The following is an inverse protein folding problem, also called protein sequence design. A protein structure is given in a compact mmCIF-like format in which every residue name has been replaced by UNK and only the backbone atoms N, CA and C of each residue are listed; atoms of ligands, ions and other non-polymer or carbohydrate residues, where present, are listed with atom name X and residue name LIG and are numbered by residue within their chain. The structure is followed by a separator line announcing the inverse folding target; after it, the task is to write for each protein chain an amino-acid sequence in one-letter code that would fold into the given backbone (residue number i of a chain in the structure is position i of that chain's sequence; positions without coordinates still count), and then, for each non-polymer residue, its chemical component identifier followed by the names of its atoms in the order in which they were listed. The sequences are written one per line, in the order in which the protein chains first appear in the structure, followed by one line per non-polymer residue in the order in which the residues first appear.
data_IF_301379429546
#
_entry.id   IF_301379429546
#
_cell.length_a   1.000
_cell.length_b   1.000
_cell.length_c   1.000
_cell.angle_alpha   90.00
_cell.angle_beta   90.00
_cell.angle_gamma   90.00
#
_symmetry.space_group_name_H-M   'P 1'
#
loop_
_entity.id
_entity.type
_entity.pdbx_description
1 polymer ?
#
# COMPACT_ATOMS: atom_id res chain seq x y z
N UNK A 1 1.08 37.21 -24.04
CA UNK A 1 -0.43 37.00 -23.98
C UNK A 1 -0.48 35.23 -23.74
N UNK A 2 -1.23 34.95 -22.59
CA UNK A 2 -0.94 33.74 -22.00
C UNK A 2 -2.55 32.94 -21.96
N UNK A 3 -2.81 32.43 -23.49
CA UNK A 3 -4.26 32.04 -23.36
C UNK A 3 -4.64 30.49 -22.23
N UNK A 4 -5.49 30.56 -21.52
CA UNK A 4 -5.34 29.75 -20.27
C UNK A 4 -6.74 28.69 -21.05
N UNK A 5 -6.56 26.94 -21.10
CA UNK A 5 -6.82 26.38 -21.19
C UNK A 5 -8.62 26.43 -20.35
N UNK A 6 -9.90 26.40 -22.01
CA UNK A 6 -11.13 26.64 -20.90
C UNK A 6 -11.27 25.93 -20.50
N UNK A 7 -10.74 24.36 -20.18
CA UNK A 7 -11.22 23.18 -19.42
C UNK A 7 -11.09 23.31 -18.13
N UNK A 8 -9.93 24.04 -17.67
CA UNK A 8 -9.16 24.49 -16.26
C UNK A 8 -10.40 25.89 -15.24
N UNK A 9 -10.87 26.69 -16.31
CA UNK A 9 -11.56 27.58 -16.17
C UNK A 9 -13.38 27.09 -15.44
N UNK A 10 -13.47 26.07 -16.24
CA UNK A 10 -15.18 25.14 -15.36
C UNK A 10 -14.75 25.14 -14.09
N UNK A 11 -13.46 24.27 -13.73
CA UNK A 11 -13.18 23.55 -12.82
C UNK A 11 -13.30 24.56 -11.31
N UNK A 12 -12.67 25.80 -11.77
CA UNK A 12 -12.43 26.75 -10.44
C UNK A 12 -13.27 26.95 -9.65
N UNK A 13 -14.35 27.38 -11.05
CA UNK A 13 -15.80 28.14 -10.94
C UNK A 13 -16.83 27.34 -10.23
N UNK A 14 -17.00 25.84 -10.73
CA UNK A 14 -17.44 24.90 -9.63
C UNK A 14 -17.13 24.89 -8.07
N UNK A 15 -15.92 25.01 -8.42
CA UNK A 15 -15.19 24.67 -6.53
C UNK A 15 -15.84 26.37 -5.66
N UNK A 16 -15.54 27.47 -6.41
CA UNK A 16 -15.95 28.85 -5.72
C UNK A 16 -17.54 28.20 -5.36
N UNK A 17 -18.57 28.07 -6.52
CA UNK A 17 -19.54 27.61 -6.08
C UNK A 17 -20.20 27.11 -4.59
N UNK A 18 -19.51 26.04 -4.49
CA UNK A 18 -19.57 24.98 -3.91
C UNK A 18 -19.64 25.36 -2.51
N UNK A 19 -18.23 26.32 -2.50
CA UNK A 19 -17.65 27.07 -1.37
C UNK A 19 -18.91 28.43 -0.43
N UNK A 20 -19.38 28.71 -1.48
CA UNK A 20 -20.13 29.72 -0.92
C UNK A 20 -21.83 29.52 -0.75
N UNK A 21 -22.64 28.01 -1.40
CA UNK A 21 -23.73 27.93 -0.62
C UNK A 21 -23.51 27.51 0.49
N UNK A 22 -22.33 26.67 0.75
CA UNK A 22 -21.94 26.15 2.25
C UNK A 22 -21.94 27.86 3.45
N UNK A 23 -21.82 28.93 2.50
CA UNK A 23 -21.75 29.95 3.76
C UNK A 23 -22.82 30.40 3.78
N UNK A 24 -23.96 30.29 3.10
CA UNK A 24 -25.41 30.88 2.89
C UNK A 24 -26.03 30.08 3.69
N UNK A 25 -26.13 28.90 3.72
CA UNK A 25 -26.33 27.47 4.92
C UNK A 25 -26.18 27.71 6.09
N UNK A 26 -25.63 28.94 6.52
CA UNK A 26 -24.71 28.77 8.01
C UNK A 26 -25.68 29.74 8.53
N UNK A 27 -26.42 30.80 8.24
CA UNK A 27 -26.45 32.08 8.60
C UNK A 27 -28.11 32.11 9.16
N UNK A 28 -28.87 31.03 9.12
CA UNK A 28 -30.88 31.27 9.07
C UNK A 28 -31.01 30.14 9.99
N UNK A 29 -30.36 29.68 11.06
CA UNK A 29 -31.10 29.44 12.34
C UNK A 29 -30.45 29.95 13.58
N UNK A 30 -30.90 30.44 14.29
CA UNK A 30 -31.20 30.76 15.98
C UNK A 30 -32.17 29.71 15.95
N UNK A 31 -31.56 28.75 16.73
CA UNK A 31 -31.90 27.90 17.67
C UNK A 31 -31.22 26.82 18.53
N UNK A 32 -30.74 27.07 19.72
CA UNK A 32 -30.10 26.14 19.95
C UNK A 32 -29.99 24.61 19.77
N UNK A 33 -29.17 23.78 19.16
CA UNK A 33 -29.54 22.46 19.27
C UNK A 33 -27.82 22.72 18.56
N UNK A 34 -26.89 21.87 19.71
CA UNK A 34 -25.61 21.68 19.64
C UNK A 34 -25.60 20.09 18.47
N UNK A 35 -26.09 20.65 17.64
CA UNK A 35 -25.37 19.43 16.54
C UNK A 35 -23.71 19.76 16.21
N UNK A 36 -23.15 18.89 17.23
CA UNK A 36 -21.72 18.05 16.81
C UNK A 36 -22.12 17.77 15.30
N UNK A 37 -21.65 18.66 14.41
CA UNK A 37 -21.52 18.30 13.46
C UNK A 37 -20.48 16.87 13.00
N UNK A 38 -19.73 15.94 13.41
CA UNK A 38 -19.39 14.72 13.00
C UNK A 38 -18.95 14.96 11.62
N UNK A 39 -17.88 16.36 11.38
CA UNK A 39 -17.24 15.79 10.29
C UNK A 39 -16.82 14.76 10.00
N UNK A 40 -17.38 13.64 9.30
CA UNK A 40 -16.78 12.25 9.10
C UNK A 40 -15.86 12.77 7.68
N UNK A 41 -14.54 13.19 8.08
CA UNK A 41 -13.88 12.95 7.21
C UNK A 41 -13.85 11.57 6.85
N UNK A 42 -14.56 11.35 5.74
CA UNK A 42 -14.61 10.10 5.07
C UNK A 42 -13.08 10.26 3.87
N UNK A 43 -11.93 9.34 4.76
CA UNK A 43 -10.93 9.51 4.49
C UNK A 43 -10.74 8.02 3.22
N UNK A 44 -10.93 9.01 1.95
CA UNK A 44 -11.28 7.95 0.97
C UNK A 44 -10.01 7.58 0.57
N UNK A 45 -8.53 8.47 1.29
CA UNK A 45 -7.39 7.78 1.81
C UNK A 45 -7.03 5.95 1.72
N UNK A 46 -6.33 5.85 0.24
CA UNK A 46 -6.19 3.94 0.21
C UNK A 46 -4.35 4.07 1.15
N UNK A 47 -4.39 3.02 1.87
CA UNK A 47 -2.63 2.77 1.70
C UNK A 47 -2.59 1.60 1.35
N UNK A 48 -1.44 1.81 0.21
CA UNK A 48 -0.52 0.13 -0.06
C UNK A 48 0.44 -0.12 -0.24
N UNK A 49 1.20 -1.34 0.63
CA UNK A 49 2.77 -1.35 1.40
C UNK A 49 2.70 -2.73 0.81
N UNK A 50 4.12 -2.33 0.05
CA UNK A 50 5.09 -3.66 -0.46
C UNK A 50 5.61 -4.00 0.97
N UNK A 51 6.24 -4.86 1.38
CA UNK A 51 7.02 -5.50 2.13
C UNK A 51 8.11 -6.01 1.45
N UNK A 52 9.56 -5.79 2.14
CA UNK A 52 10.76 -5.71 1.98
C UNK A 52 12.19 -5.68 2.83
N UNK A 53 13.10 -5.82 2.72
CA UNK A 53 14.02 -5.02 3.73
C UNK A 53 14.95 -4.19 2.14
N UNK A 54 15.42 -3.32 2.84
CA UNK A 54 15.79 -2.18 2.43
C UNK A 54 17.21 -2.60 2.03
N UNK A 55 18.44 -2.11 1.15
CA UNK A 55 19.40 -2.45 0.90
C UNK A 55 19.50 -3.21 -0.24
N UNK A 56 20.51 -3.34 -1.87
CA UNK A 56 20.41 -3.63 -2.95
C UNK A 56 21.05 -5.19 -3.28
N UNK A 57 21.40 -5.74 -1.84
CA UNK A 57 21.75 -7.06 -1.52
C UNK A 57 20.47 -7.76 -1.47
N UNK A 58 19.26 -7.34 -1.23
CA UNK A 58 18.12 -8.14 -1.13
C UNK A 58 17.38 -7.67 -2.21
N UNK A 59 17.99 -7.31 -3.11
CA UNK A 59 16.81 -7.32 -4.69
C UNK A 59 16.84 -8.75 -5.01
N UNK A 60 15.40 -8.51 -6.00
CA UNK A 60 15.05 -9.77 -6.16
C UNK A 60 15.40 -10.98 -5.13
N UNK A 61 14.92 -10.68 -4.17
CA UNK A 61 15.04 -11.80 -3.19
C UNK A 61 13.53 -12.30 -2.55
N UNK A 62 13.11 -13.42 -2.33
CA UNK A 62 11.32 -13.84 -2.32
C UNK A 62 10.96 -13.11 -1.51
N UNK A 63 11.39 -12.49 -0.30
CA UNK A 63 11.13 -11.61 0.79
C UNK A 63 10.85 -10.37 0.52
N UNK A 64 11.34 -9.47 -1.07
CA UNK A 64 11.56 -8.29 -1.63
C UNK A 64 10.28 -8.16 -2.36
N UNK A 65 9.33 -9.87 -2.58
CA UNK A 65 8.56 -9.35 -3.05
C UNK A 65 7.00 -8.63 -3.91
N UNK A 66 7.37 -7.79 -2.26
CA UNK A 66 5.96 -7.16 -2.22
C UNK A 66 6.70 -5.21 -2.87
N UNK A 67 7.82 -5.38 -2.49
CA UNK A 67 9.01 -4.18 -3.44
C UNK A 67 8.75 -4.24 -4.49
N UNK A 68 9.31 -5.32 -5.15
CA UNK A 68 9.01 -5.95 -6.45
C UNK A 68 8.00 -5.31 -7.24
N UNK A 69 6.79 -6.02 -6.89
CA UNK A 69 5.35 -5.96 -6.61
C UNK A 69 5.20 -4.31 -7.32
N UNK A 70 5.93 -3.48 -6.18
CA UNK A 70 5.23 -2.02 -6.33
C UNK A 70 6.01 -1.35 -7.25
N UNK A 71 7.51 -1.69 -7.67
CA UNK A 71 8.44 -0.80 -8.60
C UNK A 71 8.22 -1.48 -9.70
N UNK A 72 7.59 -2.23 -10.09
CA UNK A 72 6.97 -2.99 -11.42
C UNK A 72 5.61 -2.11 -11.42
N UNK A 73 4.88 -2.15 -10.59
CA UNK A 73 3.53 -1.17 -10.81
C UNK A 73 3.94 0.38 -10.83
N UNK A 74 5.09 1.14 -10.65
CA UNK A 74 5.16 2.61 -10.44
C UNK A 74 5.84 2.56 -11.72
N UNK A 75 7.03 1.50 -12.49
CA UNK A 75 7.92 1.83 -13.26
C UNK A 75 6.58 1.44 -14.92
N UNK A 76 5.33 0.52 -14.83
CA UNK A 76 4.86 0.47 -15.92
C UNK A 76 3.50 2.00 -15.88
N UNK A 77 3.75 2.91 -14.54
CA UNK A 77 3.20 4.01 -14.76
C UNK A 77 3.89 5.31 -15.12
N UNK A 78 4.85 5.19 -15.23
CA UNK A 78 5.64 6.16 -15.12
C UNK A 78 5.70 7.28 -13.59
N UNK A 79 5.87 6.27 -12.83
CA UNK A 79 5.80 6.77 -11.12
C UNK A 79 7.00 6.63 -10.38
N UNK A 80 7.67 7.40 -9.97
CA UNK A 80 8.81 7.38 -8.79
C UNK A 80 8.39 7.48 -7.69
N UNK A 81 9.17 6.89 -6.89
CA UNK A 81 9.26 7.16 -5.44
C UNK A 81 9.88 8.35 -4.40
N UNK A 82 9.76 8.65 -4.12
CA UNK A 82 10.35 9.67 -3.12
C UNK A 82 10.76 9.38 -1.92
N UNK A 83 12.00 9.40 -1.40
CA UNK A 83 12.13 9.08 0.24
C UNK A 83 11.67 9.66 1.68
N UNK A 84 11.29 9.41 2.37
CA UNK A 84 11.26 10.17 3.87
C UNK A 84 11.76 9.57 5.07
N UNK A 85 12.67 10.20 5.29
CA UNK A 85 13.63 9.98 6.90
C UNK A 85 12.53 10.04 8.09
N UNK A 86 11.31 11.02 7.39
CA UNK A 86 10.55 11.28 8.99
C UNK A 86 9.64 9.98 8.95
N UNK A 87 9.15 9.28 7.75
CA UNK A 87 8.36 7.76 7.91
C UNK A 87 9.22 6.59 7.74
N UNK A 88 10.84 6.61 7.67
CA UNK A 88 11.12 5.68 7.41
C UNK A 88 10.77 4.63 6.04
N UNK A 89 10.36 5.10 4.73
CA UNK A 89 9.89 4.57 4.11
C UNK A 89 10.45 4.98 2.77
N UNK A 90 10.58 4.41 1.52
CA UNK A 90 10.15 5.13 0.32
C UNK A 90 8.51 5.43 0.21
N UNK A 91 8.53 6.50 -0.24
CA UNK A 91 6.57 6.82 -0.56
C UNK A 91 6.01 7.42 -1.77
N UNK A 92 5.13 7.38 -2.60
CA UNK A 92 4.38 8.13 -3.35
C UNK A 92 2.85 8.05 -2.89
N UNK A 93 2.07 9.04 -3.57
CA UNK A 93 1.04 9.40 -3.35
C UNK A 93 0.91 9.86 -4.78
N UNK A 94 -0.48 9.09 -4.93
CA UNK A 94 -1.08 9.47 -6.71
C UNK A 94 -2.81 9.32 -6.13
N UNK A 95 -3.39 10.55 -6.49
CA UNK A 95 -4.55 10.33 -6.11
C UNK A 95 -4.84 10.19 -4.85
N UNK A 96 -5.68 9.42 -4.71
CA UNK A 96 -6.22 9.35 -2.94
C UNK A 96 -5.46 7.97 -2.52
N UNK A 97 -4.62 7.63 -3.11
CA UNK A 97 -3.68 6.28 -2.90
C UNK A 97 -2.25 6.72 -2.22
N UNK A 98 -1.86 6.42 -1.20
CA UNK A 98 -0.42 6.44 -1.28
C UNK A 98 0.36 5.47 -0.83
N UNK A 99 1.44 5.25 -1.67
CA UNK A 99 2.23 3.68 -1.68
C UNK A 99 3.38 3.74 -1.16
N UNK A 100 3.93 2.82 0.02
CA UNK A 100 4.53 2.58 0.44
C UNK A 100 5.78 1.58 0.60
N UNK A 101 7.20 1.21 0.89
CA UNK A 101 8.10 0.71 0.87
C UNK A 101 8.55 0.72 1.83
N UNK A 102 8.76 0.60 2.97
CA UNK A 102 9.29 0.34 4.16
C UNK A 102 10.60 0.14 4.52
N UNK A 103 11.71 1.17 5.25
CA UNK A 103 12.45 1.29 5.11
C UNK A 103 13.30 0.94 6.24
N UNK A 104 12.57 0.36 7.10
CA UNK A 104 13.42 -0.53 8.07
C UNK A 104 13.37 -1.66 7.57
N UNK A 105 13.91 -2.44 8.41
CA UNK A 105 13.85 -4.36 8.06
C UNK A 105 12.73 -4.73 8.61
N UNK A 106 12.20 -6.08 7.91
CA UNK A 106 11.24 -6.40 7.53
C UNK A 106 10.87 -7.20 8.60
N UNK A 107 11.22 -6.88 10.09
CA UNK A 107 10.49 -7.58 11.41
C UNK A 107 10.07 -6.18 11.93
N UNK A 108 10.79 -4.95 11.15
CA UNK A 108 10.01 -3.99 12.20
C UNK A 108 9.18 -2.70 10.99
N UNK A 109 8.61 -3.49 9.82
CA UNK A 109 8.12 -2.74 8.98
C UNK A 109 6.38 -1.85 9.60
N UNK A 110 6.37 -2.45 10.72
CA UNK A 110 4.32 -2.24 11.60
C UNK A 110 4.98 -0.64 11.58
N UNK A 111 6.03 0.08 12.41
CA UNK A 111 6.10 1.24 12.78
C UNK A 111 6.40 1.92 11.72
N UNK A 112 6.80 1.92 10.89
CA UNK A 112 6.37 2.70 9.64
C UNK A 112 5.13 2.70 9.08
N UNK A 113 4.63 1.74 8.89
CA UNK A 113 2.63 1.50 8.47
C UNK A 113 2.11 2.47 9.04
N UNK A 114 2.35 1.98 10.59
CA UNK A 114 1.63 3.10 11.78
C UNK A 114 1.14 4.14 11.65
N UNK A 115 2.65 4.57 11.38
CA UNK A 115 3.12 6.35 11.26
C UNK A 115 2.29 6.82 9.99
N UNK A 116 2.33 6.36 9.03
CA UNK A 116 1.47 6.85 7.84
C UNK A 116 -0.01 6.66 8.13
N UNK A 117 -0.37 5.74 8.55
CA UNK A 117 -1.92 5.84 8.87
C UNK A 117 -2.02 6.65 10.10
N UNK A 118 -1.53 6.72 10.70
CA UNK A 118 -2.28 7.50 11.97
C UNK A 118 -1.61 8.96 11.28
N UNK A 119 -0.68 9.65 10.74
CA UNK A 119 -0.81 10.86 9.67
C UNK A 119 -1.94 11.17 8.82
N UNK A 120 -2.20 10.17 8.05
CA UNK A 120 -3.09 10.65 7.07
C UNK A 120 -4.71 10.20 7.67
N UNK A 121 -4.75 9.84 8.69
CA UNK A 121 -6.25 9.18 9.31
C UNK A 121 -6.69 8.23 8.47
N UNK A 122 -5.87 7.30 7.79
CA UNK A 122 -6.75 5.56 7.18
C UNK A 122 -6.69 5.31 8.09
N UNK A 123 -8.49 4.22 7.47
CA UNK A 123 -8.73 3.33 8.33
C UNK A 123 -8.28 2.01 7.59
N UNK A 124 -8.34 1.45 8.24
CA UNK A 124 -7.80 -0.35 8.66
C UNK A 124 -8.19 -0.71 7.03
N UNK A 125 -9.31 -0.46 7.10
CA UNK A 125 -10.40 -1.04 5.91
C UNK A 125 -9.50 -0.40 4.20
N UNK A 126 -9.06 0.53 4.64
CA UNK A 126 -7.94 1.01 3.57
C UNK A 126 -6.61 0.53 3.26
N UNK A 127 -6.45 -0.40 4.33
CA UNK A 127 -4.69 -0.51 3.94
C UNK A 127 -4.73 -2.37 3.33
N UNK A 128 -4.13 -2.20 2.34
CA UNK A 128 -3.07 -3.07 1.57
C UNK A 128 -1.81 -3.36 2.24
N UNK A 129 -1.59 -4.51 2.00
CA UNK A 129 -0.37 -5.32 2.50
C UNK A 129 -0.27 -6.04 1.63
N UNK A 130 1.01 -6.09 0.62
CA UNK A 130 1.57 -7.29 -0.62
C UNK A 130 2.66 -7.75 0.66
N UNK A 131 2.78 -9.23 0.57
CA UNK A 131 3.94 -9.95 1.06
C UNK A 131 3.83 -10.88 0.27
N UNK A 132 4.97 -11.56 0.62
CA UNK A 132 5.75 -13.04 -0.15
C UNK A 132 5.01 -14.08 1.39
N UNK A 133 4.83 -15.37 0.13
CA UNK A 133 4.62 -16.55 1.40
C UNK A 133 5.03 -17.64 0.67
N UNK A 134 5.61 -18.33 1.41
CA UNK A 134 6.60 -20.14 0.79
C UNK A 134 5.33 -20.50 1.71
N UNK A 135 4.36 -20.56 1.40
CA UNK A 135 3.25 -21.71 2.04
C UNK A 135 2.45 -21.83 0.51
N UNK A 136 2.73 -20.97 -0.34
CA UNK A 136 1.84 -20.93 -1.73
C UNK A 136 2.71 -21.04 -2.45
N UNK A 137 2.14 -21.95 -3.56
CA UNK A 137 2.88 -22.15 -4.89
C UNK A 137 2.81 -20.60 -5.55
N UNK A 138 4.48 -21.11 -6.15
CA UNK A 138 4.73 -19.90 -6.76
C UNK A 138 4.09 -19.33 -7.73
N UNK A 139 3.73 -18.06 -7.69
CA UNK A 139 3.04 -17.07 -8.38
C UNK A 139 1.29 -17.41 -8.34
N UNK A 140 1.32 -18.07 -6.95
CA UNK A 140 -0.14 -17.88 -6.82
C UNK A 140 -0.56 -17.08 -5.74
N UNK A 141 -1.44 -16.18 -6.37
CA UNK A 141 -1.88 -14.86 -5.43
C UNK A 141 -3.35 -15.00 -4.99
N UNK A 142 -2.48 -14.58 -3.22
CA UNK A 142 -3.98 -15.06 -2.40
C UNK A 142 -4.47 -13.69 -1.41
N UNK A 143 -5.71 -13.04 -1.56
CA UNK A 143 -5.79 -12.07 -1.35
C UNK A 143 -7.10 -12.42 0.31
N UNK A 144 -6.64 -11.92 1.67
CA UNK A 144 -7.74 -12.03 2.30
C UNK A 144 -7.96 -10.50 3.33
N UNK A 145 -9.11 -10.27 3.52
CA UNK A 145 -9.25 -9.23 4.60
C UNK A 145 -8.33 -8.91 5.64
N UNK A 146 -8.32 -10.54 6.21
CA UNK A 146 -8.20 -10.29 7.41
C UNK A 146 -7.10 -11.98 8.05
N UNK A 147 -6.36 -11.90 9.28
CA UNK A 147 -5.83 -13.59 9.45
C UNK A 147 -4.27 -13.30 10.37
N UNK A 148 -3.78 -14.05 10.89
CA UNK A 148 -2.63 -14.58 11.84
C UNK A 148 -1.55 -13.96 10.37
N UNK A 149 -0.53 -13.88 11.19
CA UNK A 149 0.52 -13.29 10.24
C UNK A 149 1.16 -14.67 9.62
N UNK A 150 1.17 -15.99 9.79
CA UNK A 150 1.16 -17.29 9.00
C UNK A 150 2.61 -17.70 8.88
N UNK A 151 3.45 -17.19 9.87
CA UNK A 151 5.24 -17.11 9.57
C UNK A 151 5.77 -15.79 9.35
N UNK A 152 5.10 -14.96 8.51
CA UNK A 152 5.78 -13.83 8.06
C UNK A 152 5.97 -12.58 8.98
N UNK A 153 7.48 -12.59 9.25
CA UNK A 153 7.86 -11.41 10.05
C UNK A 153 7.21 -10.58 9.99
N UNK A 154 7.24 -9.95 9.06
CA UNK A 154 6.16 -8.58 8.48
C UNK A 154 5.24 -8.07 8.81
N UNK A 155 4.42 -9.14 8.28
CA UNK A 155 2.64 -9.24 8.84
C UNK A 155 2.51 -9.06 10.33
N UNK A 156 3.81 -10.37 11.32
CA UNK A 156 4.20 -10.20 12.93
C UNK A 156 4.03 -8.91 13.44
N UNK A 157 4.99 -8.15 12.41
CA UNK A 157 5.60 -6.71 13.25
C UNK A 157 4.28 -5.66 13.09
N UNK A 158 3.49 -5.93 11.32
CA UNK A 158 2.36 -4.97 11.45
C UNK A 158 1.42 -5.61 12.38
N UNK A 159 1.29 -6.48 12.28
CA UNK A 159 -0.15 -7.42 13.65
C UNK A 159 0.78 -6.24 14.93
N UNK A 160 1.60 -6.22 15.35
CA UNK A 160 1.66 -5.86 16.61
C UNK A 160 1.98 -4.40 16.93
N UNK A 161 2.36 -3.50 15.59
CA UNK A 161 2.20 -2.26 15.48
C UNK A 161 0.54 -1.68 15.45
N UNK A 162 0.00 -2.41 14.66
CA UNK A 162 -1.81 -2.00 14.91
C UNK A 162 -2.01 -2.79 15.76
N UNK A 163 -2.03 -3.16 16.52
CA UNK A 163 -2.51 -4.36 17.54
C UNK A 163 -4.13 -4.62 17.04
N UNK A 164 -3.57 -5.40 15.76
CA UNK A 164 -4.82 -5.75 15.04
C UNK A 164 -4.44 -7.28 14.04
N UNK A 165 -5.34 -7.88 13.45
CA UNK A 165 -5.04 -8.78 12.40
C UNK A 165 -6.56 -8.21 11.29
N UNK A 166 -7.03 -7.21 11.35
CA UNK A 166 -8.29 -6.83 10.91
C UNK A 166 -7.77 -5.80 9.68
N UNK A 167 -6.52 -6.45 8.94
CA UNK A 167 -6.81 -5.55 7.28
C UNK A 167 -6.24 -6.48 6.10
N UNK A 168 -6.58 -5.90 5.25
CA UNK A 168 -6.61 -7.08 3.80
C UNK A 168 -5.10 -7.08 3.22
N UNK A 169 -4.53 -8.12 2.82
CA UNK A 169 -3.14 -8.18 2.06
C UNK A 169 -3.65 -9.10 0.96
N UNK A 170 -2.48 -8.91 0.35
CA UNK A 170 -2.69 -9.79 -1.04
C UNK A 170 -0.69 -10.88 -0.56
N UNK A 171 -1.37 -11.80 -0.52
CA UNK A 171 -0.22 -12.67 -0.55
C UNK A 171 0.39 -13.51 -1.31
N UNK A 172 1.62 -13.40 -1.88
CA UNK A 172 2.10 -13.82 -3.10
C UNK A 172 3.22 -14.63 -3.01
N UNK A 173 3.06 -16.31 -3.51
CA UNK A 173 3.39 -17.51 -3.46
C UNK A 173 4.70 -17.27 -4.26
N UNK A 174 5.74 -18.19 -3.30
CA UNK A 174 7.00 -18.10 -2.80
C UNK A 174 7.66 -19.81 -2.91
N UNK A 175 6.42 -20.51 -3.08
CA UNK A 175 6.94 -21.81 -2.74
C UNK A 175 7.43 -22.31 -3.63
N UNK A 176 8.71 -23.01 -3.09
CA UNK A 176 9.71 -24.14 -3.72
C UNK A 176 10.39 -25.22 -2.62
N UNK A 177 9.75 -25.86 -2.72
CA UNK A 177 9.37 -27.04 -1.46
C UNK A 177 10.88 -28.05 -1.79
N UNK A 178 11.49 -27.93 -2.94
CA UNK A 178 12.85 -28.63 -3.10
C UNK A 178 13.99 -27.58 -2.54
N UNK A 179 14.02 -26.38 -3.00
CA UNK A 179 14.92 -25.08 -2.37
C UNK A 179 14.97 -24.91 -1.03
N UNK A 180 13.46 -25.19 -0.54
CA UNK A 180 13.08 -24.79 0.97
C UNK A 180 13.78 -25.70 1.89
N UNK A 181 13.69 -26.55 1.53
CA UNK A 181 14.13 -28.29 2.47
C UNK A 181 15.74 -28.05 2.68
N UNK A 182 16.98 -27.74 1.15
CA UNK A 182 17.53 -27.37 0.99
C UNK A 182 18.53 -26.29 1.99
N UNK A 183 17.46 -25.31 2.06
CA UNK A 183 18.43 -23.89 2.21
C UNK A 183 17.89 -23.90 3.77
N UNK A 184 16.50 -23.64 4.22
CA UNK A 184 15.70 -24.15 5.39
C UNK A 184 14.79 -22.62 5.62
N UNK A 185 14.18 -21.77 6.02
CA UNK A 185 13.21 -20.95 5.91
C UNK A 185 13.62 -19.58 5.61
N UNK A 186 14.99 -19.40 6.44
CA UNK A 186 15.61 -17.60 6.47
C UNK A 186 16.31 -17.79 5.18
N UNK A 187 17.08 -18.33 5.03
CA UNK A 187 17.73 -18.65 3.67
C UNK A 187 16.84 -18.76 2.27
N UNK A 188 15.96 -19.48 2.65
CA UNK A 188 15.37 -19.48 1.49
C UNK A 188 14.40 -17.96 0.98
N UNK A 189 13.94 -17.38 1.80
CA UNK A 189 13.40 -16.29 2.18
C UNK A 189 14.13 -14.85 1.47
N UNK A 190 15.43 -14.84 1.91
CA UNK A 190 16.23 -14.15 1.76
C UNK A 190 17.46 -14.68 0.16
N UNK A 191 16.82 -15.80 -0.33
CA UNK A 191 17.15 -16.31 -1.16
C UNK A 191 16.83 -15.43 -2.76
N UNK A 192 17.18 -15.29 -3.79
CA UNK A 192 16.80 -14.96 -4.90
C UNK A 192 16.36 -15.71 -5.75
N UNK A 193 14.97 -15.14 -6.33
CA UNK A 193 14.63 -16.25 -7.64
C UNK A 193 15.21 -16.79 -8.59
N UNK A 194 14.92 -17.99 -8.71
CA UNK A 194 15.89 -18.62 -9.87
C UNK A 194 15.63 -18.51 -11.28
N UNK A 195 16.44 -18.80 -12.50
CA UNK A 195 16.12 -18.06 -13.68
C UNK A 195 14.88 -18.65 -13.86
N UNK A 196 14.43 -19.85 -14.06
CA UNK A 196 13.05 -20.12 -14.30
C UNK A 196 11.42 -19.52 -13.54
N UNK A 197 11.99 -19.30 -11.96
CA UNK A 197 11.20 -18.46 -11.65
C UNK A 197 11.17 -16.76 -12.07
N UNK A 198 11.82 -16.13 -12.53
CA UNK A 198 12.49 -15.02 -13.05
C UNK A 198 12.18 -14.67 -14.55
N UNK A 199 11.50 -16.18 -15.52
CA UNK A 199 11.12 -16.31 -16.43
C UNK A 199 9.86 -15.87 -16.56
N UNK A 200 9.20 -16.16 -15.25
CA UNK A 200 7.62 -16.05 -14.86
C UNK A 200 7.13 -14.61 -14.05
N UNK A 201 8.24 -14.03 -13.45
CA UNK A 201 7.75 -12.75 -12.94
C UNK A 201 7.17 -11.85 -13.69
N UNK A 202 7.59 -11.37 -14.68
CA UNK A 202 6.53 -10.65 -14.96
C UNK A 202 4.96 -10.55 -15.50
N UNK A 203 4.53 -11.65 -15.77
CA UNK A 203 3.17 -12.76 -16.02
C UNK A 203 2.91 -11.93 -14.68
N UNK A 204 3.32 -12.58 -13.69
CA UNK A 204 2.86 -12.37 -12.05
C UNK A 204 3.00 -11.14 -11.92
N UNK A 205 3.69 -10.21 -11.69
CA UNK A 205 3.63 -8.88 -12.09
C UNK A 205 2.77 -7.87 -12.40
N UNK A 206 2.19 -8.39 -13.74
CA UNK A 206 1.12 -7.71 -13.99
C UNK A 206 0.02 -8.23 -13.66
N UNK A 207 -0.16 -9.02 -12.92
CA UNK A 207 -1.55 -10.03 -12.47
C UNK A 207 -1.89 -9.50 -10.84
N UNK A 208 -0.60 -9.19 -10.58
CA UNK A 208 -0.26 -8.58 -8.77
C UNK A 208 -0.89 -6.73 -9.71
N UNK A 209 -0.21 -6.08 -10.34
CA UNK A 209 -0.59 -4.91 -10.85
C UNK A 209 -2.64 -4.83 -10.64
N UNK A 210 -3.13 -5.74 -11.70
CA UNK A 210 -4.48 -5.64 -11.67
C UNK A 210 -5.11 -5.84 -10.03
N UNK A 211 -4.48 -6.25 -9.01
CA UNK A 211 -5.49 -6.63 -8.15
C UNK A 211 -4.66 -5.52 -6.96
N UNK A 212 -4.22 -4.51 -7.48
CA UNK A 212 -3.39 -3.36 -6.80
C UNK A 212 -4.88 -2.45 -7.27
N UNK A 213 -4.82 -2.10 -8.83
CA UNK A 213 -5.68 -1.46 -9.26
C UNK A 213 -7.81 -1.61 -8.73
N UNK A 214 -7.80 -2.92 -8.24
CA UNK A 214 -9.02 -3.35 -8.10
C UNK A 214 -9.09 -2.73 -6.44
N UNK A 215 -8.27 -3.07 -6.06
CA UNK A 215 -8.36 -2.40 -4.62
C UNK A 215 -8.22 -1.38 -4.64
N UNK A 216 -7.64 -0.19 -5.89
CA UNK A 216 -7.73 1.00 -5.55
C UNK A 216 -9.61 1.71 -6.13
N UNK A 217 -10.04 0.65 -6.91
CA UNK A 217 -11.08 1.19 -6.89
C UNK A 217 -12.83 0.79 -6.01
N UNK A 218 -12.23 0.15 -5.05
CA UNK A 218 -12.94 -0.44 -4.05
C UNK A 218 -13.76 0.95 -3.53
#
# INVERSE_FOLDING_TARGET
MLQINPKVSIFITLFHQKLFLNLILSRHLRGGFFLTSKICYNSSMKLIVGLGNPGNEYNLTRHNFGFLALDFYFKTRGLEFEKSEKFHAKWQKSGQTIFIEPQTYYNDVGSSIQEFMNYYKIPLSNLLILCDDFNLDFGTLRYREKGTDGGNNGLKSTIRSLNTTDFKRLRLGTANNDLRKKMGDVDFVLGRFTPEEREKLPEILTDIAKRIDDFIQE
#
